data_IF_435535273904
#
_entry.id   IF_435535273904
#
_cell.length_a   1.000
_cell.length_b   1.000
_cell.length_c   1.000
_cell.angle_alpha   90.00
_cell.angle_beta   90.00
_cell.angle_gamma   90.00
#
_symmetry.space_group_name_H-M   'P 1'
#
loop_
_entity.id
_entity.type
_entity.pdbx_description
1 polymer ?
#
# COMPACT_ATOMS: atom_id res chain seq x y z
N UNK A 1 -24.04 -51.09 49.93
CA UNK A 1 -23.41 -51.67 52.09
C UNK A 1 -22.54 -51.63 52.51
N UNK A 2 -21.84 -50.40 52.34
CA UNK A 2 -21.02 -50.18 53.49
C UNK A 2 -20.80 -50.62 54.47
N UNK A 3 -19.36 -50.00 54.97
CA UNK A 3 -18.59 -49.33 55.19
C UNK A 3 -16.84 -49.59 55.37
N UNK A 4 -15.97 -48.76 55.04
CA UNK A 4 -16.00 -47.57 55.56
C UNK A 4 -14.43 -47.46 56.57
N UNK A 5 -13.71 -47.30 56.25
CA UNK A 5 -12.30 -47.01 57.37
C UNK A 5 -11.98 -47.44 58.41
N UNK A 6 -10.59 -47.35 58.73
CA UNK A 6 -9.52 -47.36 59.55
C UNK A 6 -7.97 -47.26 59.39
N UNK A 7 -7.32 -46.41 58.89
CA UNK A 7 -5.82 -46.13 58.63
C UNK A 7 -5.59 -45.02 59.68
N UNK A 8 -5.53 -45.47 60.87
CA UNK A 8 -4.65 -44.38 61.71
C UNK A 8 -2.96 -45.19 61.66
N UNK A 9 -2.25 -43.55 62.16
CA UNK A 9 -1.02 -43.31 62.59
C UNK A 9 -0.07 -44.03 62.32
N UNK A 10 1.12 -43.71 61.86
CA UNK A 10 2.76 -44.03 62.05
C UNK A 10 3.18 -42.33 61.93
N UNK A 11 4.14 -42.02 62.66
CA UNK A 11 4.81 -40.61 62.80
C UNK A 11 6.70 -40.95 63.18
N UNK A 12 7.43 -40.30 61.89
CA UNK A 12 8.72 -40.29 62.23
C UNK A 12 9.33 -39.87 61.22
N UNK A 13 9.82 -38.42 60.92
CA UNK A 13 10.85 -37.94 61.39
C UNK A 13 12.03 -38.31 60.82
N UNK A 14 12.70 -37.98 59.68
CA UNK A 14 13.98 -37.55 59.33
C UNK A 14 14.03 -37.00 58.02
N UNK A 15 14.73 -36.10 57.42
CA UNK A 15 16.10 -35.54 58.04
C UNK A 15 16.52 -34.52 56.85
N UNK A 16 17.17 -32.96 57.31
CA UNK A 16 17.22 -32.09 56.98
C UNK A 16 18.06 -31.71 56.07
N UNK A 17 18.08 -31.74 54.66
CA UNK A 17 19.51 -31.04 53.34
C UNK A 17 18.08 -30.74 52.52
N UNK A 18 18.45 -28.73 52.37
CA UNK A 18 19.82 -28.39 51.62
C UNK A 18 20.07 -28.60 50.59
N UNK A 19 19.92 -28.50 49.99
CA UNK A 19 20.09 -26.50 49.46
C UNK A 19 19.42 -26.10 48.29
N UNK A 20 18.31 -24.96 48.72
CA UNK A 20 17.85 -23.75 47.51
C UNK A 20 18.82 -22.99 47.90
N UNK A 21 19.86 -23.30 46.50
CA UNK A 21 20.38 -21.96 46.50
C UNK A 21 20.32 -21.66 44.73
N UNK A 22 19.17 -21.44 44.46
CA UNK A 22 18.72 -20.30 43.22
C UNK A 22 19.94 -19.07 42.57
N UNK A 23 20.84 -19.76 42.41
CA UNK A 23 22.32 -19.02 41.31
C UNK A 23 21.47 -18.01 40.48
N UNK A 24 21.16 -17.08 41.05
CA UNK A 24 20.68 -16.00 40.29
C UNK A 24 21.86 -15.53 40.16
N UNK A 25 22.07 -15.68 38.51
CA UNK A 25 23.09 -14.56 37.90
C UNK A 25 22.87 -15.23 36.00
N UNK A 26 21.61 -15.35 35.58
CA UNK A 26 21.53 -15.31 33.75
C UNK A 26 20.23 -14.40 34.03
N UNK A 27 20.47 -13.02 34.33
CA UNK A 27 19.46 -12.41 33.98
C UNK A 27 19.69 -11.75 32.71
N UNK A 28 18.66 -11.76 31.89
CA UNK A 28 18.86 -11.99 30.86
C UNK A 28 19.32 -9.84 30.24
N UNK A 29 20.48 -10.65 29.59
CA UNK A 29 21.09 -9.65 28.88
C UNK A 29 20.28 -10.00 27.50
N UNK A 30 18.98 -8.54 27.63
CA UNK A 30 17.89 -8.49 26.69
C UNK A 30 19.33 -7.38 26.03
N UNK A 31 19.66 -8.33 25.05
CA UNK A 31 20.24 -6.77 23.96
C UNK A 31 18.63 -6.44 23.36
N UNK A 32 18.49 -5.46 24.06
CA UNK A 32 17.70 -4.45 23.09
C UNK A 32 18.46 -4.33 21.85
N UNK A 33 18.65 -4.78 21.13
CA UNK A 33 19.43 -4.23 19.62
C UNK A 33 18.03 -3.21 19.51
N UNK A 34 18.71 -1.64 19.47
CA UNK A 34 17.83 -0.32 18.87
C UNK A 34 16.90 -0.84 17.95
N UNK A 35 15.91 -0.31 18.21
CA UNK A 35 14.62 -1.05 17.09
C UNK A 35 15.42 -0.08 16.21
N UNK A 36 15.90 -1.14 14.81
CA UNK A 36 16.21 -0.46 13.76
C UNK A 36 15.35 0.02 13.06
N UNK A 37 14.51 0.91 13.13
CA UNK A 37 13.57 1.93 12.65
C UNK A 37 13.69 1.99 11.26
N UNK A 38 15.22 2.30 11.13
CA UNK A 38 15.71 2.55 9.70
C UNK A 38 16.94 1.30 8.88
N UNK A 39 14.93 0.35 8.44
CA UNK A 39 15.75 -0.56 7.57
C UNK A 39 15.46 -0.19 6.17
N UNK A 40 16.47 -0.57 5.10
CA UNK A 40 16.40 -0.14 3.81
C UNK A 40 14.66 -0.15 3.06
N UNK A 41 14.02 -1.08 3.68
CA UNK A 41 12.41 -0.52 2.58
C UNK A 41 12.09 0.31 3.62
N UNK A 42 12.12 0.90 5.00
CA UNK A 42 11.30 1.94 5.45
C UNK A 42 12.12 3.29 5.00
N UNK A 43 13.57 3.57 4.50
CA UNK A 43 13.72 4.68 4.01
C UNK A 43 13.11 5.01 2.94
N UNK A 44 12.96 3.59 2.02
CA UNK A 44 12.73 4.05 0.57
C UNK A 44 11.09 4.50 0.11
N UNK A 45 10.49 4.34 1.60
CA UNK A 45 8.98 4.36 1.91
C UNK A 45 8.68 5.71 2.46
N UNK A 46 9.83 6.01 3.15
CA UNK A 46 9.68 7.35 3.54
C UNK A 46 9.82 8.35 2.54
N UNK A 47 11.26 8.01 2.22
CA UNK A 47 11.35 9.00 0.81
C UNK A 47 10.50 8.79 -0.73
N UNK A 48 9.64 8.32 -0.77
CA UNK A 48 8.63 8.21 -1.49
C UNK A 48 7.21 9.57 -1.01
N UNK A 49 7.06 9.24 0.31
CA UNK A 49 6.32 10.09 1.04
C UNK A 49 7.12 11.70 1.06
N UNK A 50 8.20 11.72 1.19
CA UNK A 50 8.87 12.69 0.80
C UNK A 50 8.99 13.38 -0.36
N UNK A 51 8.62 12.47 -2.01
CA UNK A 51 8.70 12.43 -3.32
C UNK A 51 7.33 13.61 -3.68
N UNK A 52 6.38 13.23 -2.51
CA UNK A 52 4.94 13.79 -2.75
C UNK A 52 5.11 15.41 -3.17
N UNK A 53 5.31 16.03 -1.70
CA UNK A 53 5.60 17.15 -2.16
C UNK A 53 6.51 17.87 -3.23
N UNK A 54 7.92 17.12 -3.13
CA UNK A 54 8.83 17.78 -4.08
C UNK A 54 7.95 17.48 -5.71
N UNK A 55 7.14 16.62 -6.04
CA UNK A 55 6.30 15.97 -7.47
C UNK A 55 5.38 17.76 -7.25
N UNK A 56 4.93 17.64 -6.47
CA UNK A 56 3.74 18.43 -6.62
C UNK A 56 4.52 19.85 -7.01
N UNK A 57 5.83 20.56 -6.30
CA UNK A 57 6.47 21.57 -6.13
C UNK A 57 7.21 21.60 -8.01
N UNK A 58 7.59 20.65 -8.00
CA UNK A 58 7.98 20.57 -9.71
C UNK A 58 7.39 20.60 -10.70
N UNK A 59 5.69 20.03 -10.14
CA UNK A 59 4.91 20.03 -10.98
C UNK A 59 4.34 21.71 -11.15
N UNK A 60 4.08 22.60 -10.23
CA UNK A 60 3.53 24.32 -10.11
C UNK A 60 4.64 25.04 -10.75
N UNK A 61 5.91 24.62 -11.01
CA UNK A 61 7.40 25.66 -11.13
C UNK A 61 6.68 25.55 -13.36
N UNK A 62 7.34 26.51 -14.04
CA UNK A 62 7.25 26.98 -15.56
C UNK A 62 8.34 26.49 -15.98
N UNK A 63 8.58 25.88 -16.96
CA UNK A 63 9.35 25.58 -17.60
C UNK A 63 9.43 23.86 -18.01
N UNK A 64 10.04 23.53 -19.61
CA UNK A 64 10.23 22.06 -19.91
C UNK A 64 11.30 21.21 -19.42
N UNK A 65 12.31 21.78 -18.23
CA UNK A 65 12.79 21.41 -17.01
C UNK A 65 12.04 20.28 -15.89
N UNK A 66 10.56 21.45 -15.32
CA UNK A 66 9.86 20.78 -14.51
C UNK A 66 9.20 20.29 -15.00
N UNK A 67 8.78 20.11 -16.10
CA UNK A 67 8.17 18.52 -16.27
C UNK A 67 8.80 17.21 -16.72
N UNK A 68 9.85 17.63 -16.84
CA UNK A 68 11.15 17.05 -16.79
C UNK A 68 11.23 16.08 -15.61
N UNK A 69 11.61 16.87 -15.08
CA UNK A 69 12.29 16.60 -13.75
C UNK A 69 10.68 15.62 -12.83
N UNK A 70 9.59 16.51 -12.79
CA UNK A 70 8.19 16.13 -12.66
C UNK A 70 7.89 14.41 -12.71
N UNK A 71 8.28 14.55 -13.94
CA UNK A 71 7.74 12.79 -14.83
C UNK A 71 8.74 12.04 -14.02
N UNK A 72 9.83 12.67 -13.84
CA UNK A 72 11.76 11.67 -13.23
C UNK A 72 10.98 11.34 -12.26
N UNK A 73 10.71 12.42 -11.26
CA UNK A 73 10.39 11.90 -10.23
C UNK A 73 9.47 10.81 -9.82
N UNK A 74 8.30 10.86 -10.56
CA UNK A 74 7.20 10.17 -10.67
C UNK A 74 7.94 8.81 -10.97
N UNK A 75 8.50 8.35 -11.87
CA UNK A 75 9.41 7.27 -12.70
C UNK A 75 9.85 6.75 -11.46
N UNK A 76 10.86 7.79 -11.00
CA UNK A 76 12.11 7.24 -9.98
C UNK A 76 10.87 6.79 -8.63
N UNK A 77 10.24 7.64 -7.92
CA UNK A 77 9.24 6.76 -7.08
C UNK A 77 8.44 5.72 -7.10
N UNK A 78 8.25 5.32 -8.54
CA UNK A 78 7.55 3.82 -9.07
C UNK A 78 8.29 2.78 -8.92
N UNK A 79 9.19 2.87 -9.69
CA UNK A 79 10.54 1.93 -9.40
C UNK A 79 11.26 1.89 -7.95
N UNK A 80 11.41 3.09 -7.33
CA UNK A 80 11.49 2.90 -5.66
C UNK A 80 10.45 1.85 -5.14
N UNK A 81 9.18 2.26 -5.13
CA UNK A 81 8.09 1.30 -4.87
C UNK A 81 8.49 -0.56 -5.56
N UNK A 82 8.45 -0.59 -6.58
CA UNK A 82 9.12 -2.07 -7.30
C UNK A 82 9.77 -2.53 -6.45
N UNK A 83 11.32 -1.48 -6.10
CA UNK A 83 11.76 -2.29 -5.90
C UNK A 83 12.33 -2.72 -4.33
N UNK A 84 11.36 -2.16 -3.40
CA UNK A 84 11.14 -2.13 -2.10
C UNK A 84 10.32 -3.09 -1.74
N UNK A 85 9.43 -3.41 -2.87
CA UNK A 85 8.46 -4.83 -2.93
C UNK A 85 9.31 -6.01 -3.32
N UNK A 86 10.40 -5.41 -4.36
CA UNK A 86 11.00 -7.05 -4.58
C UNK A 86 12.18 -7.26 -3.29
N UNK A 87 12.77 -6.39 -2.80
CA UNK A 87 13.65 -5.84 -1.08
C UNK A 87 12.78 -6.97 -0.65
N UNK A 88 11.74 -6.65 0.32
CA UNK A 88 11.23 -7.26 1.36
C UNK A 88 10.72 -8.76 0.95
N UNK A 89 10.78 -9.01 -0.20
CA UNK A 89 10.48 -10.52 -0.68
C UNK A 89 11.89 -11.46 -0.26
N UNK A 90 12.47 -10.85 -0.74
CA UNK A 90 14.08 -11.47 -0.75
C UNK A 90 14.38 -11.26 0.95
N UNK A 91 14.40 -10.41 1.56
CA UNK A 91 15.35 -9.90 2.77
C UNK A 91 14.31 -10.45 3.67
N UNK A 92 13.18 -10.17 4.45
CA UNK A 92 12.53 -10.89 4.91
C UNK A 92 12.60 -9.57 6.49
N UNK A 93 13.40 -8.92 6.22
CA UNK A 93 14.18 -7.48 7.00
C UNK A 93 13.29 -6.61 6.57
N UNK A 94 11.94 -6.18 7.50
CA UNK A 94 10.76 -4.55 7.01
C UNK A 94 10.81 -4.30 8.63
N UNK A 95 10.42 -3.36 8.93
CA UNK A 95 9.51 -2.76 9.98
C UNK A 95 8.36 -2.55 9.95
N UNK A 96 7.43 -3.28 11.22
CA UNK A 96 6.16 -2.97 10.97
C UNK A 96 5.55 -1.80 10.50
N UNK A 97 5.92 -0.41 11.24
CA UNK A 97 6.00 0.49 10.54
C UNK A 97 5.82 1.26 8.81
N UNK A 98 7.13 0.94 8.48
CA UNK A 98 7.42 0.60 6.66
C UNK A 98 6.30 -0.06 6.02
N UNK A 99 5.94 -1.43 6.58
CA UNK A 99 4.41 -2.10 6.11
C UNK A 99 3.31 -1.47 5.94
N UNK A 100 3.54 -0.78 7.11
CA UNK A 100 2.24 0.10 7.13
C UNK A 100 1.72 1.63 6.17
N UNK A 101 3.52 1.81 6.13
CA UNK A 101 3.07 3.31 5.03
C UNK A 101 3.24 2.81 3.71
N UNK A 102 3.93 1.93 3.27
CA UNK A 102 4.20 1.52 2.12
C UNK A 102 2.53 1.28 1.20
N UNK A 103 1.90 1.05 1.79
CA UNK A 103 0.46 0.77 0.62
C UNK A 103 0.01 2.63 1.02
N UNK A 104 0.03 3.47 1.97
CA UNK A 104 -0.60 4.70 2.03
C UNK A 104 0.10 5.61 1.01
N UNK A 105 1.84 5.22 0.87
CA UNK A 105 2.59 6.44 0.37
C UNK A 105 2.36 6.25 -1.41
N UNK A 106 1.82 4.78 -1.73
CA UNK A 106 1.66 4.50 -3.07
C UNK A 106 0.09 5.22 -3.02
N UNK A 107 -0.71 5.30 -2.46
CA UNK A 107 -1.83 5.93 -3.34
C UNK A 107 -2.01 7.42 -2.55
N UNK A 108 -1.07 7.77 -1.68
CA UNK A 108 -1.22 9.32 -2.04
C UNK A 108 -0.13 9.56 -3.13
N UNK A 109 0.89 9.43 -3.61
CA UNK A 109 1.45 9.58 -4.23
C UNK A 109 0.56 9.37 -6.23
N UNK A 110 -0.73 8.49 -6.43
CA UNK A 110 -1.17 8.10 -7.58
C UNK A 110 -2.16 9.61 -7.32
N UNK A 111 -2.67 9.92 -5.96
CA UNK A 111 -4.03 10.37 -6.18
C UNK A 111 -3.20 12.20 -5.96
N UNK A 112 -2.27 12.17 -5.41
CA UNK A 112 -1.56 13.77 -5.50
C UNK A 112 -1.73 14.21 -7.41
N UNK A 113 -0.89 13.29 -7.81
CA UNK A 113 -0.51 13.21 -9.46
C UNK A 113 -1.74 13.57 -10.05
N UNK A 114 -3.16 12.41 -9.79
CA UNK A 114 -4.12 12.76 -9.95
C UNK A 114 -4.90 14.25 -9.93
N UNK A 115 -4.68 14.62 -8.85
CA UNK A 115 -5.33 15.85 -8.40
C UNK A 115 -4.28 17.05 -9.16
N UNK A 116 -3.40 17.13 -8.89
CA UNK A 116 -2.53 18.42 -9.74
C UNK A 116 -2.65 18.13 -11.29
N UNK A 117 -2.79 17.10 -12.16
CA UNK A 117 -3.56 16.72 -13.35
C UNK A 117 -4.78 17.78 -13.62
N UNK A 118 -5.89 17.36 -12.51
CA UNK A 118 -7.07 18.30 -12.98
C UNK A 118 -7.09 19.42 -12.36
N UNK A 119 -6.57 20.01 -11.94
CA UNK A 119 -5.43 21.36 -11.65
C UNK A 119 -5.29 22.50 -12.91
N UNK A 120 -3.89 21.76 -13.17
CA UNK A 120 -3.59 21.78 -14.52
C UNK A 120 -3.90 20.73 -15.31
N UNK A 121 -5.17 21.42 -16.50
CA UNK A 121 -5.40 20.42 -17.46
C UNK A 121 -4.62 20.78 -18.41
N UNK A 122 -4.00 19.56 -19.13
CA UNK A 122 -3.17 19.51 -20.36
C UNK A 122 -3.36 20.59 -21.30
N UNK A 123 -2.47 21.21 -22.06
CA UNK A 123 -2.50 22.32 -23.24
C UNK A 123 -2.75 21.79 -24.48
N UNK A 124 -3.96 20.78 -24.36
CA UNK A 124 -3.73 19.69 -25.57
C UNK A 124 -5.53 20.73 -26.15
N UNK A 125 -5.23 21.22 -27.01
CA UNK A 125 -6.32 22.04 -27.69
C UNK A 125 -7.70 21.90 -27.92
N UNK A 126 -7.40 20.42 -27.88
CA UNK A 126 -9.49 19.73 -27.44
C UNK A 126 -9.99 19.29 -26.12
N UNK A 127 -8.90 19.74 -24.86
CA UNK A 127 -9.05 18.80 -23.50
C UNK A 127 -9.07 20.09 -22.71
N UNK A 128 -8.53 20.94 -23.07
CA UNK A 128 -8.74 22.45 -22.33
C UNK A 128 -9.72 22.65 -22.12
N UNK A 129 -10.79 22.79 -22.77
CA UNK A 129 -12.70 23.00 -22.53
C UNK A 129 -13.54 21.97 -22.08
N UNK A 130 -12.53 20.27 -21.96
CA UNK A 130 -13.73 19.61 -21.35
C UNK A 130 -12.83 19.08 -20.04
N UNK A 131 -12.56 19.80 -19.10
CA UNK A 131 -12.14 19.71 -17.52
C UNK A 131 -11.84 18.67 -16.93
N UNK A 132 -13.76 18.42 -16.99
CA UNK A 132 -14.48 17.17 -16.17
C UNK A 132 -14.19 15.83 -16.85
N UNK A 133 -13.11 15.46 -18.14
CA UNK A 133 -12.95 14.19 -18.79
C UNK A 133 -11.75 13.81 -17.95
N UNK A 134 -10.55 14.64 -17.35
CA UNK A 134 -9.54 14.21 -16.42
C UNK A 134 -10.72 13.87 -14.78
N UNK A 135 -11.33 14.91 -14.07
CA UNK A 135 -11.83 14.88 -13.08
C UNK A 135 -12.75 13.24 -12.58
N UNK A 136 -13.26 13.22 -13.91
CA UNK A 136 -14.65 11.86 -13.96
C UNK A 136 -13.88 10.74 -12.73
N UNK A 137 -12.94 10.16 -14.05
CA UNK A 137 -12.45 9.29 -14.15
C UNK A 137 -11.26 9.82 -12.74
N UNK A 138 -10.46 10.85 -12.34
CA UNK A 138 -9.63 10.62 -11.32
C UNK A 138 -10.39 10.56 -9.85
N UNK A 139 -11.71 10.76 -9.90
CA UNK A 139 -12.59 10.45 -8.48
C UNK A 139 -12.85 9.01 -8.49
N UNK A 140 -13.31 8.75 -9.40
CA UNK A 140 -13.61 7.30 -9.70
C UNK A 140 -11.73 6.19 -9.36
N UNK A 141 -10.76 7.06 -9.43
CA UNK A 141 -9.41 5.67 -8.93
C UNK A 141 -9.60 6.26 -7.73
N UNK A 142 -9.34 7.73 -6.94
CA UNK A 142 -9.33 7.71 -5.96
C UNK A 142 -10.39 7.36 -5.15
N UNK A 143 -11.74 7.30 -5.45
CA UNK A 143 -12.55 6.82 -4.50
C UNK A 143 -12.44 4.94 -4.39
N UNK A 144 -12.56 4.47 -5.31
CA UNK A 144 -12.10 3.06 -5.25
C UNK A 144 -10.48 3.01 -4.31
N UNK A 145 -9.69 3.01 -4.70
CA UNK A 145 -8.48 3.14 -4.26
C UNK A 145 -8.80 3.41 -2.54
N UNK A 146 -9.62 4.44 -2.17
CA UNK A 146 -10.02 4.17 -0.85
C UNK A 146 -10.82 2.90 -0.19
N UNK A 147 -12.24 2.85 -0.85
CA UNK A 147 -13.28 1.26 -0.88
C UNK A 147 -12.30 0.28 -0.68
N UNK A 148 -11.13 0.21 -1.92
CA UNK A 148 -10.34 -1.70 -1.54
C UNK A 148 -9.37 -1.12 -0.15
N UNK A 149 -8.76 -0.47 0.46
CA UNK A 149 -8.29 -0.31 1.30
C UNK A 149 -8.92 -0.97 2.32
N UNK A 150 -10.25 0.01 2.61
CA UNK A 150 -10.72 -0.13 3.94
C UNK A 150 -11.30 -1.51 3.60
N UNK A 151 -12.01 -1.87 2.58
CA UNK A 151 -12.83 -3.59 2.59
C UNK A 151 -11.43 -4.24 2.97
N UNK A 152 -10.23 -3.94 2.25
CA UNK A 152 -9.56 -5.16 2.81
C UNK A 152 -8.68 -5.24 4.00
N UNK A 153 -8.69 -4.22 4.91
CA UNK A 153 -8.40 -4.05 6.21
C UNK A 153 -9.35 -4.37 7.03
N UNK A 154 -10.62 -4.50 6.63
CA UNK A 154 -12.26 -4.79 7.25
C UNK A 154 -11.96 -6.88 7.04
N UNK A 155 -11.81 -6.99 5.63
CA UNK A 155 -11.28 -8.33 5.69
C UNK A 155 -10.15 -8.88 5.85
N UNK A 156 -9.16 -8.40 6.61
CA UNK A 156 -8.02 -8.53 7.15
C UNK A 156 -8.63 -9.02 8.76
N UNK A 157 -9.61 -7.88 9.22
CA UNK A 157 -10.12 -8.77 10.51
C UNK A 157 -10.91 -9.84 10.89
N UNK A 158 -11.28 -10.15 9.52
CA UNK A 158 -12.79 -11.07 9.59
C UNK A 158 -11.80 -12.56 9.12
N UNK A 159 -12.84 -13.63 8.95
CA UNK A 159 -12.21 -14.85 9.07
C UNK A 159 -11.96 -15.26 7.28
N UNK A 160 -10.72 -15.89 7.23
CA UNK A 160 -9.76 -16.08 6.33
C UNK A 160 -10.18 -16.33 5.39
N UNK A 161 -11.72 -16.72 5.06
CA UNK A 161 -12.82 -17.17 3.63
C UNK A 161 -13.24 -15.65 3.07
N UNK A 162 -13.34 -14.45 3.55
CA UNK A 162 -13.07 -13.21 3.16
C UNK A 162 -12.12 -12.92 2.48
N UNK A 163 -10.76 -12.93 3.46
CA UNK A 163 -9.50 -12.80 2.86
C UNK A 163 -8.96 -13.04 1.76
N UNK A 164 -9.22 -14.62 1.84
CA UNK A 164 -9.11 -15.27 0.64
C UNK A 164 -9.35 -14.82 -1.18
N UNK A 165 -11.37 -14.78 -0.35
CA UNK A 165 -11.59 -14.15 -1.89
C UNK A 165 -11.06 -12.89 -2.03
N UNK A 166 -10.93 -11.76 -1.58
CA UNK A 166 -10.16 -10.51 -1.89
C UNK A 166 -9.06 -10.60 -2.23
N UNK A 167 -7.94 -11.65 -1.97
CA UNK A 167 -6.65 -11.93 -2.37
C UNK A 167 -6.47 -12.50 -3.76
N UNK A 168 -7.77 -13.44 -3.92
CA UNK A 168 -7.32 -14.09 -5.31
C UNK A 168 -7.89 -13.52 -6.64
N UNK A 169 -7.58 -12.22 -7.14
CA UNK A 169 -7.54 -11.44 -8.54
C UNK A 169 -6.26 -10.97 -9.16
N UNK A 170 -6.38 -11.39 -10.41
CA UNK A 170 -5.13 -10.99 -11.50
C UNK A 170 -5.35 -9.50 -11.95
N UNK A 171 -6.89 -8.99 -11.89
CA UNK A 171 -7.68 -8.08 -11.89
C UNK A 171 -6.80 -6.59 -11.56
N UNK A 172 -6.35 -7.04 -10.54
CA UNK A 172 -5.75 -5.71 -9.72
C UNK A 172 -4.37 -5.88 -10.26
N UNK A 173 -3.32 -6.49 -10.78
CA UNK A 173 -2.54 -6.51 -11.60
C UNK A 173 -2.22 -5.44 -12.69
N UNK A 174 -3.62 -5.84 -13.41
CA UNK A 174 -3.79 -4.88 -14.57
C UNK A 174 -4.00 -3.47 -14.37
N UNK A 175 -4.91 -3.37 -13.26
CA UNK A 175 -5.23 -2.04 -13.49
C UNK A 175 -4.35 -1.17 -12.69
N UNK A 176 -3.32 -1.25 -11.69
CA UNK A 176 -1.95 -1.17 -11.26
C UNK A 176 -1.27 -0.56 -12.47
N UNK A 177 -0.73 -1.62 -13.51
CA UNK A 177 -0.31 -0.71 -14.38
C UNK A 177 -0.59 -0.30 -15.53
N UNK A 178 -1.99 -0.37 -15.76
CA UNK A 178 -2.60 0.97 -16.66
C UNK A 178 -2.17 2.13 -15.90
N UNK A 179 -2.35 2.41 -15.34
CA UNK A 179 -3.13 3.11 -14.25
C UNK A 179 -1.34 3.94 -14.47
N UNK A 180 -0.67 3.20 -13.66
CA UNK A 180 1.14 3.43 -13.67
C UNK A 180 1.09 4.44 -14.82
N UNK A 181 0.81 3.47 -15.92
CA UNK A 181 1.40 3.95 -17.19
C UNK A 181 0.17 5.17 -17.94
N UNK A 182 -0.57 5.16 -17.17
CA UNK A 182 -1.58 6.42 -17.95
C UNK A 182 -0.76 7.75 -17.11
N UNK A 183 0.00 7.80 -15.72
CA UNK A 183 0.06 8.73 -15.11
C UNK A 183 1.32 9.32 -15.35
N UNK A 184 2.59 8.42 -16.20
CA UNK A 184 3.60 8.39 -16.70
C UNK A 184 3.62 8.88 -18.10
N UNK A 185 2.38 8.73 -19.10
CA UNK A 185 2.51 9.24 -20.02
C UNK A 185 1.55 10.82 -20.30
N UNK A 186 0.31 10.78 -19.38
CA UNK A 186 -0.01 12.15 -19.51
C UNK A 186 1.22 13.28 -18.57
N UNK A 187 2.01 13.02 -17.86
CA UNK A 187 2.91 13.54 -16.98
C UNK A 187 3.91 14.03 -18.33
N UNK A 188 4.75 13.23 -18.52
CA UNK A 188 5.11 13.66 -20.12
C UNK A 188 4.85 13.99 -20.85
N UNK A 189 3.93 13.44 -21.48
CA UNK A 189 3.05 14.84 -22.43
C UNK A 189 3.01 16.15 -22.14
N UNK A 190 2.97 16.75 -20.92
CA UNK A 190 3.10 17.68 -20.26
C UNK A 190 4.51 18.79 -21.28
N UNK A 191 5.18 18.08 -21.73
CA UNK A 191 6.50 18.46 -22.24
C UNK A 191 6.04 19.46 -23.55
N UNK A 192 5.51 20.59 -23.87
CA UNK A 192 5.11 21.40 -25.12
C UNK A 192 6.62 20.97 -26.51
N UNK A 193 7.67 20.08 -26.07
CA UNK A 193 8.71 20.51 -26.80
C UNK A 193 7.91 18.65 -27.76
N UNK A 194 7.77 17.59 -27.33
CA UNK A 194 7.51 16.64 -28.27
C UNK A 194 6.25 16.75 -29.54
N UNK A 195 6.94 16.61 -30.85
CA UNK A 195 6.09 16.35 -31.52
C UNK A 195 5.01 15.25 -31.72
N UNK A 196 3.93 15.17 -30.92
CA UNK A 196 2.69 14.44 -31.02
C UNK A 196 2.10 14.97 -29.95
N UNK A 197 2.55 16.11 -28.96
CA UNK A 197 1.89 15.93 -27.22
C UNK A 197 0.36 15.07 -27.48
N UNK A 198 -0.48 15.73 -28.83
CA UNK A 198 -1.66 15.71 -28.51
C UNK A 198 -2.15 14.02 -28.88
N UNK A 199 -1.67 13.34 -29.78
CA UNK A 199 -2.21 11.90 -29.87
C UNK A 199 -1.54 11.07 -27.92
N UNK A 200 -0.12 11.45 -27.58
CA UNK A 200 0.27 11.31 -26.17
C UNK A 200 -0.83 11.42 -25.29
N UNK A 201 -0.97 12.43 -24.98
CA UNK A 201 -2.45 13.40 -24.35
C UNK A 201 -3.46 12.28 -24.17
N UNK A 202 -4.11 12.08 -25.35
CA UNK A 202 -5.41 11.53 -25.99
C UNK A 202 -4.95 9.89 -25.52
N UNK A 203 -3.75 9.33 -26.21
CA UNK A 203 -3.55 7.88 -25.14
C UNK A 203 -3.61 7.67 -23.77
N UNK A 204 -3.18 8.85 -22.79
CA UNK A 204 -3.01 8.92 -21.81
C UNK A 204 -4.24 9.17 -21.09
N UNK A 205 -5.30 9.67 -21.80
CA UNK A 205 -6.12 10.07 -21.27
C UNK A 205 -7.52 8.92 -21.41
N UNK A 206 -7.15 8.21 -22.48
CA UNK A 206 -7.93 6.55 -22.76
C UNK A 206 -7.32 5.55 -21.71
N UNK A 207 -6.18 5.37 -21.45
CA UNK A 207 -5.68 4.48 -20.01
C UNK A 207 -5.98 4.79 -19.51
N UNK A 208 -6.35 6.22 -18.82
CA UNK A 208 -6.99 6.46 -17.13
C UNK A 208 -8.39 5.98 -17.39
N UNK A 209 -9.55 6.10 -18.53
CA UNK A 209 -10.85 5.81 -18.55
C UNK A 209 -10.61 4.14 -18.50
N UNK A 210 -9.89 3.53 -19.00
CA UNK A 210 -9.70 2.04 -18.92
C UNK A 210 -9.44 1.91 -17.98
N UNK A 211 -8.38 2.43 -16.89
CA UNK A 211 -7.82 2.21 -15.57
C UNK A 211 -9.09 2.38 -14.42
N UNK A 212 -9.99 3.28 -14.94
CA UNK A 212 -10.88 3.94 -14.51
C UNK A 212 -11.98 2.90 -14.21
N UNK A 213 -12.44 2.21 -15.46
CA UNK A 213 -13.61 1.11 -15.71
C UNK A 213 -12.69 -0.09 -15.20
N UNK A 214 -11.20 -0.37 -15.08
CA UNK A 214 -11.16 -2.01 -14.60
C UNK A 214 -11.01 -1.85 -12.93
N UNK A 215 -10.84 -0.35 -12.53
CA UNK A 215 -11.30 -0.31 -10.81
C UNK A 215 -12.28 -0.17 -10.66
N UNK A 216 -13.63 0.50 -11.21
CA UNK A 216 -15.20 0.08 -10.82
C UNK A 216 -15.43 -1.30 -10.97
N UNK A 217 -14.83 -2.03 -11.94
CA UNK A 217 -15.27 -3.46 -12.41
C UNK A 217 -14.70 -4.17 -11.33
N UNK A 218 -13.43 -4.05 -11.19
CA UNK A 218 -12.64 -4.57 -9.78
C UNK A 218 -13.42 -4.45 -9.04
N UNK A 219 -14.16 -3.56 -8.14
CA UNK A 219 -14.61 -3.10 -6.72
C UNK A 219 -15.97 -3.73 -6.71
N UNK A 220 -16.88 -4.01 -7.94
CA UNK A 220 -18.16 -4.56 -8.02
C UNK A 220 -18.00 -6.37 -7.92
N UNK A 221 -17.00 -6.74 -8.97
CA UNK A 221 -16.70 -8.09 -8.35
C UNK A 221 -16.06 -8.47 -6.96
N UNK A 222 -15.54 -7.44 -6.23
CA UNK A 222 -15.32 -7.84 -5.06
C UNK A 222 -16.50 -8.07 -4.24
N UNK A 223 -17.14 -7.08 -3.97
CA UNK A 223 -17.97 -6.28 -3.34
C UNK A 223 -19.43 -7.73 -3.83
N UNK A 224 -19.49 -8.26 -4.39
CA UNK A 224 -20.28 -9.02 -5.06
C UNK A 224 -19.99 -10.54 -3.93
N UNK A 225 -18.29 -10.82 -3.99
CA UNK A 225 -17.84 -11.78 -3.15
C UNK A 225 -18.13 -11.36 -2.09
N UNK A 226 -17.76 -10.86 -1.40
CA UNK A 226 -18.20 -10.31 -0.25
C UNK A 226 -19.73 -10.73 0.62
N UNK A 227 -20.37 -10.30 -0.64
CA UNK A 227 -22.26 -10.31 -0.17
C UNK A 227 -22.08 -12.04 -0.12
N UNK A 228 -21.68 -12.67 -1.36
CA UNK A 228 -22.10 -13.85 -0.91
C UNK A 228 -21.50 -14.74 -0.09
N UNK A 229 -20.31 -14.31 0.30
CA UNK A 229 -20.12 -14.67 1.78
C UNK A 229 -20.79 -14.21 2.74
N UNK A 230 -21.21 -13.52 3.00
CA UNK A 230 -21.80 -12.75 4.02
C UNK A 230 -23.54 -13.66 4.54
N UNK A 231 -23.90 -13.76 3.18
CA UNK A 231 -25.25 -14.12 2.71
C UNK A 231 -25.30 -15.69 3.00
N UNK A 232 -24.09 -16.44 3.37
CA UNK A 232 -23.90 -17.56 3.48
C UNK A 232 -23.36 -17.99 4.74
N UNK A 233 -23.46 -16.87 5.50
CA UNK A 233 -23.41 -17.14 7.60
C UNK A 233 -24.98 -17.28 7.87
#
# INVERSE_FOLDING_TARGET
MGWGSDSLLNPSQNDGRGEAQINGNSCCRDQESPPRLLTIPTVLTIGRVAAVPLLASTFYMEGRWATTATTSIFLAAAVTDWLDGYIARKMRLGTAFGAFLDPVADKLMVAATLVLLCNKPLEAAIFGEFQWLLTIPSIAIIGREITMSAVREWAASQNSKVLEAVAVNNLGKWKTATQMTSLTILLAARDSGLSGAGVLVGSGVVLLYISAWLAVWSLVVYMRKIWRILLKL
#
